data_IF_126991636198
#
_entry.id   IF_126991636198
#
_cell.length_a   1.000
_cell.length_b   1.000
_cell.length_c   1.000
_cell.angle_alpha   90.00
_cell.angle_beta   90.00
_cell.angle_gamma   90.00
#
_symmetry.space_group_name_H-M   'P 1'
#
loop_
_entity.id
_entity.type
_entity.pdbx_description
1 polymer ?
#
# COMPACT_ATOMS: atom_id res chain seq x y z
N UNK A 1 58.69 35.13 37.80
CA UNK A 1 59.40 34.35 39.35
C UNK A 1 58.60 33.04 38.57
N UNK A 2 59.70 32.59 37.55
CA UNK A 2 60.25 31.23 37.77
C UNK A 2 59.57 30.41 38.08
N UNK A 3 59.35 28.97 38.07
CA UNK A 3 60.07 28.54 36.73
C UNK A 3 59.36 26.87 36.36
N UNK A 4 59.60 26.63 34.80
CA UNK A 4 58.91 25.31 34.22
C UNK A 4 60.03 23.98 35.19
N UNK A 5 59.43 22.80 35.11
CA UNK A 5 59.53 21.42 35.21
C UNK A 5 58.71 20.49 34.44
N UNK A 6 58.90 19.84 33.90
CA UNK A 6 58.69 18.97 32.66
C UNK A 6 59.63 17.61 33.11
N UNK A 7 58.38 16.74 33.49
CA UNK A 7 59.10 14.86 33.50
C UNK A 7 57.91 14.55 32.85
N UNK A 8 58.97 13.45 31.93
CA UNK A 8 58.28 12.30 31.42
C UNK A 8 58.00 10.79 31.44
N UNK A 9 57.29 9.80 31.17
CA UNK A 9 56.84 8.69 31.53
C UNK A 9 57.99 7.25 32.06
N UNK A 10 57.06 6.51 32.25
CA UNK A 10 57.27 5.36 32.03
C UNK A 10 55.84 4.21 31.62
N UNK A 11 55.98 3.78 30.59
CA UNK A 11 55.23 2.61 30.90
C UNK A 11 55.52 1.37 31.21
N UNK A 12 54.61 0.87 31.65
CA UNK A 12 54.49 -0.41 32.28
C UNK A 12 52.98 -1.72 32.11
N UNK A 13 53.89 -2.28 31.03
CA UNK A 13 52.20 -3.45 30.64
C UNK A 13 52.50 -4.52 31.78
N UNK A 14 51.39 -5.29 31.92
CA UNK A 14 51.44 -6.21 32.78
C UNK A 14 50.18 -7.37 32.42
N UNK A 15 50.19 -7.90 31.57
CA UNK A 15 49.30 -8.93 31.17
C UNK A 15 49.25 -10.28 32.79
N UNK A 16 47.32 -10.44 32.79
CA UNK A 16 47.53 -11.27 34.21
C UNK A 16 46.65 -12.44 33.64
N UNK A 17 46.77 -13.25 32.98
CA UNK A 17 46.15 -14.62 32.68
C UNK A 17 46.36 -15.20 33.85
N UNK A 18 44.68 -15.88 34.44
CA UNK A 18 44.45 -16.79 35.37
C UNK A 18 43.41 -17.57 34.51
N UNK A 19 43.94 -19.17 34.67
CA UNK A 19 43.27 -20.43 34.19
C UNK A 19 42.92 -21.06 35.68
N UNK A 20 41.77 -21.23 35.91
CA UNK A 20 41.16 -22.47 36.60
C UNK A 20 40.16 -23.02 36.10
N UNK A 21 39.63 -23.61 35.43
CA UNK A 21 39.33 -24.91 35.59
C UNK A 21 37.90 -25.40 36.16
N UNK A 22 37.14 -26.24 35.07
CA UNK A 22 35.61 -26.26 35.38
C UNK A 22 35.21 -27.40 36.81
N UNK A 23 33.89 -26.68 37.24
CA UNK A 23 33.63 -27.97 37.68
C UNK A 23 31.64 -27.78 37.47
N UNK A 24 31.49 -29.29 36.61
CA UNK A 24 30.35 -29.79 36.04
C UNK A 24 29.26 -29.91 37.16
N UNK A 25 28.33 -28.87 36.81
CA UNK A 25 26.94 -29.57 37.51
C UNK A 25 25.72 -29.15 36.97
N UNK A 26 24.82 -29.97 36.96
CA UNK A 26 24.09 -30.51 35.66
C UNK A 26 23.26 -29.66 35.21
N UNK A 27 22.26 -29.10 34.20
CA UNK A 27 21.76 -28.63 33.72
C UNK A 27 20.01 -28.85 33.99
N UNK A 28 19.62 -27.86 35.36
CA UNK A 28 18.45 -27.53 35.50
C UNK A 28 17.64 -26.37 34.09
N UNK A 29 17.28 -26.43 33.26
CA UNK A 29 16.97 -25.56 32.90
C UNK A 29 15.40 -25.21 33.10
N UNK A 30 15.67 -24.17 34.00
CA UNK A 30 14.52 -23.03 34.36
C UNK A 30 14.37 -22.71 33.05
N UNK A 31 13.43 -22.70 33.11
CA UNK A 31 12.12 -22.04 31.66
C UNK A 31 12.15 -20.63 31.94
N UNK A 32 12.33 -19.96 32.48
CA UNK A 32 12.49 -18.23 32.89
C UNK A 32 11.91 -17.98 31.25
N UNK A 33 11.05 -18.09 30.73
CA UNK A 33 9.91 -17.45 29.47
C UNK A 33 9.98 -15.99 29.86
N UNK A 34 11.44 -15.38 29.28
CA UNK A 34 11.15 -14.07 29.22
C UNK A 34 10.39 -14.15 27.74
N UNK A 35 9.09 -13.56 28.21
CA UNK A 35 8.36 -12.94 27.18
C UNK A 35 9.04 -11.96 26.75
N UNK A 36 9.66 -11.92 25.56
CA UNK A 36 9.60 -10.15 24.96
C UNK A 36 8.25 -9.93 24.74
N UNK A 37 8.52 -8.76 24.64
CA UNK A 37 7.08 -7.99 24.44
C UNK A 37 6.99 -8.02 23.08
N UNK A 38 5.57 -9.19 22.64
CA UNK A 38 4.92 -9.44 21.17
C UNK A 38 4.76 -7.67 20.96
N UNK A 39 5.54 -6.89 19.90
CA UNK A 39 4.51 -6.03 19.69
C UNK A 39 3.33 -5.90 19.31
N UNK A 40 2.34 -5.23 19.85
CA UNK A 40 1.07 -5.45 19.49
C UNK A 40 0.73 -4.86 18.27
N UNK A 41 0.09 -5.88 17.12
CA UNK A 41 -0.01 -5.53 15.63
C UNK A 41 -0.82 -6.16 15.07
N UNK A 42 -2.04 -5.48 14.67
CA UNK A 42 -3.14 -6.18 14.07
C UNK A 42 -2.54 -7.09 13.31
N UNK A 43 -3.18 -8.21 13.19
CA UNK A 43 -3.41 -9.54 12.22
C UNK A 43 -4.11 -9.76 11.67
N UNK A 44 -4.60 -9.25 10.71
CA UNK A 44 -5.48 -9.45 10.18
C UNK A 44 -5.70 -11.27 9.59
N UNK A 45 -6.55 -12.16 9.83
CA UNK A 45 -6.63 -13.63 9.38
C UNK A 45 -6.69 -13.54 7.41
N UNK A 46 -6.23 -14.87 7.02
CA UNK A 46 -6.24 -14.94 5.87
C UNK A 46 -7.94 -15.20 5.13
N UNK A 47 -8.26 -14.63 4.41
CA UNK A 47 -9.81 -15.04 3.82
C UNK A 47 -11.10 -14.20 4.89
N UNK A 48 -10.20 -12.99 5.61
CA UNK A 48 -11.38 -12.23 5.82
C UNK A 48 -11.38 -10.86 5.30
N UNK A 49 -12.79 -9.80 4.71
CA UNK A 49 -12.77 -9.29 4.61
C UNK A 49 -12.57 -7.85 5.13
N UNK A 50 -11.77 -7.31 4.63
CA UNK A 50 -11.71 -5.89 5.49
C UNK A 50 -13.21 -4.85 5.22
N UNK A 51 -13.70 -4.70 6.98
CA UNK A 51 -14.92 -3.42 6.85
C UNK A 51 -13.98 -2.34 6.69
N UNK A 52 -12.93 -1.86 7.47
CA UNK A 52 -13.17 -0.26 8.21
C UNK A 52 -11.38 -0.24 9.27
N UNK A 53 -11.09 1.05 8.79
CA UNK A 53 -10.56 1.79 9.88
C UNK A 53 -10.45 2.92 10.43
N UNK A 54 -10.31 3.46 11.85
CA UNK A 54 -10.46 4.40 12.26
C UNK A 54 -9.16 5.06 12.95
N UNK A 55 -8.69 5.94 13.02
CA UNK A 55 -7.52 6.61 13.73
C UNK A 55 -8.83 7.31 14.73
N UNK A 56 -7.88 7.05 16.28
CA UNK A 56 -8.40 7.49 17.61
C UNK A 56 -7.23 8.24 18.23
N UNK A 57 -7.75 9.77 18.44
CA UNK A 57 -6.26 10.52 19.07
C UNK A 57 -7.43 11.21 20.35
N UNK A 58 -6.62 11.08 21.46
CA UNK A 58 -7.21 12.17 22.45
C UNK A 58 -6.64 13.46 22.69
N UNK A 59 -7.42 14.49 22.50
CA UNK A 59 -6.95 15.85 22.47
C UNK A 59 -7.11 16.28 23.90
N UNK A 60 -6.40 16.35 24.75
CA UNK A 60 -6.24 16.85 25.80
C UNK A 60 -6.78 18.58 25.85
N UNK A 61 -5.87 19.58 25.24
CA UNK A 61 -6.30 21.16 25.46
C UNK A 61 -6.76 21.08 23.22
N UNK A 62 -8.24 21.57 23.44
CA UNK A 62 -8.68 21.86 22.52
C UNK A 62 -9.79 22.70 21.98
N UNK A 63 -9.85 23.52 21.19
CA UNK A 63 -10.40 24.62 20.90
C UNK A 63 -11.46 24.82 20.08
N UNK A 64 -12.27 23.92 19.15
CA UNK A 64 -13.12 23.80 18.06
C UNK A 64 -12.63 23.89 16.80
N UNK A 65 -10.83 23.56 16.42
CA UNK A 65 -10.20 23.66 14.86
C UNK A 65 -10.87 22.48 15.11
N UNK A 66 -10.63 22.66 13.43
CA UNK A 66 -10.54 21.39 12.10
C UNK A 66 -9.43 20.67 12.37
N UNK A 67 -9.13 19.53 11.97
CA UNK A 67 -8.01 18.78 11.87
C UNK A 67 -7.71 18.11 10.95
N UNK A 68 -7.02 18.38 9.34
CA UNK A 68 -6.89 17.52 8.77
C UNK A 68 -5.92 16.20 8.67
N UNK A 69 -6.13 15.22 8.16
CA UNK A 69 -5.49 13.97 8.30
C UNK A 69 -5.32 13.61 6.40
N UNK A 70 -3.44 13.57 6.18
CA UNK A 70 -2.88 13.24 4.80
C UNK A 70 -2.08 12.20 4.99
N UNK A 71 -1.67 11.74 3.92
CA UNK A 71 -1.26 10.10 3.64
C UNK A 71 0.39 10.96 3.53
N UNK A 72 1.08 10.20 4.50
CA UNK A 72 2.90 10.57 4.55
C UNK A 72 3.44 9.81 3.06
N UNK A 73 4.42 10.27 2.60
CA UNK A 73 4.69 9.62 1.15
C UNK A 73 6.18 9.65 1.28
N UNK A 74 7.04 9.54 2.06
CA UNK A 74 8.10 8.89 2.52
C UNK A 74 8.77 8.46 3.49
N UNK A 75 9.26 7.66 4.11
CA UNK A 75 9.97 7.06 5.59
C UNK A 75 10.11 8.32 6.28
N UNK A 76 10.32 7.53 7.70
CA UNK A 76 10.65 8.65 8.84
C UNK A 76 11.06 8.11 9.86
N UNK A 77 12.13 8.66 11.27
CA UNK A 77 12.35 7.51 12.06
C UNK A 77 11.94 9.06 13.08
N UNK A 78 11.10 8.25 14.05
CA UNK A 78 10.66 9.17 15.31
C UNK A 78 11.32 9.71 16.36
N UNK A 79 13.01 9.62 16.13
CA UNK A 79 14.19 9.88 17.15
C UNK A 79 14.99 10.73 16.63
N UNK A 80 14.27 10.98 15.08
CA UNK A 80 15.62 11.95 14.00
C UNK A 80 14.32 12.66 13.00
N UNK A 81 13.33 12.36 13.36
CA UNK A 81 12.53 13.75 12.12
C UNK A 81 12.53 14.92 12.77
N UNK A 82 12.61 16.15 11.75
CA UNK A 82 12.45 17.26 12.10
C UNK A 82 11.98 17.99 11.09
N UNK A 83 11.16 19.03 11.19
CA UNK A 83 10.61 19.98 10.14
C UNK A 83 11.24 20.40 8.43
N UNK A 84 13.02 20.35 8.68
CA UNK A 84 13.60 20.43 8.10
C UNK A 84 14.38 19.16 7.11
N UNK A 85 13.63 17.70 7.78
CA UNK A 85 14.11 16.56 7.50
C UNK A 85 13.38 16.02 6.96
N UNK A 86 11.98 16.30 7.58
CA UNK A 86 10.69 15.91 6.98
C UNK A 86 9.95 16.85 5.46
N UNK A 87 10.64 17.95 5.43
CA UNK A 87 10.14 18.81 4.16
C UNK A 87 8.62 18.68 3.37
N UNK A 88 8.25 18.47 3.83
CA UNK A 88 6.86 18.63 3.66
C UNK A 88 6.08 17.25 2.52
N UNK A 89 6.95 15.84 3.20
CA UNK A 89 6.71 14.49 2.27
C UNK A 89 5.47 13.70 3.15
N UNK A 90 4.57 14.71 3.02
CA UNK A 90 2.58 14.14 2.70
C UNK A 90 1.91 14.65 1.42
N UNK A 91 0.86 13.97 1.12
CA UNK A 91 0.09 13.65 0.03
C UNK A 91 -0.95 15.44 0.47
N UNK A 92 -1.13 16.73 -0.23
CA UNK A 92 -1.44 17.85 -0.08
C UNK A 92 -3.25 17.17 0.37
N UNK A 93 -3.86 15.98 -0.50
CA UNK A 93 -4.71 15.69 -0.56
C UNK A 93 -5.24 15.22 0.91
N UNK A 94 -6.47 16.09 1.34
CA UNK A 94 -7.24 15.27 2.61
C UNK A 94 -7.69 14.11 2.80
N UNK A 95 -6.98 13.33 3.06
CA UNK A 95 -8.00 11.81 3.40
C UNK A 95 -9.08 11.94 3.84
N UNK A 96 -9.19 12.83 4.98
CA UNK A 96 -10.25 13.11 6.22
C UNK A 96 -10.01 13.92 7.09
N UNK A 97 -11.44 14.18 7.92
CA UNK A 97 -11.14 15.61 9.04
C UNK A 97 -12.04 15.33 10.13
N UNK A 98 -11.90 15.89 11.58
CA UNK A 98 -12.10 16.12 12.42
C UNK A 98 -12.26 17.28 13.43
N UNK A 99 -13.22 18.20 13.96
CA UNK A 99 -13.32 18.85 14.61
C UNK A 99 -12.77 18.65 16.50
N UNK A 100 -11.65 19.57 16.93
CA UNK A 100 -11.44 19.40 18.05
C UNK A 100 -12.33 20.05 19.12
N UNK A 101 -13.33 19.65 19.52
CA UNK A 101 -14.36 20.98 20.05
C UNK A 101 -14.15 21.12 21.21
N UNK A 102 -13.30 20.45 22.49
CA UNK A 102 -12.85 20.66 24.08
C UNK A 102 -11.95 18.76 24.10
N UNK A 103 -11.71 18.62 25.77
CA UNK A 103 -10.99 17.47 26.04
C UNK A 103 -11.83 16.28 25.62
N UNK A 104 -11.36 15.63 24.60
CA UNK A 104 -11.68 14.55 24.45
C UNK A 104 -11.17 13.30 23.41
N UNK A 105 -11.87 12.38 22.81
CA UNK A 105 -11.32 11.09 22.36
C UNK A 105 -11.96 11.86 20.88
N UNK A 106 -11.11 11.91 19.70
CA UNK A 106 -11.91 11.76 18.15
C UNK A 106 -11.27 11.31 17.67
N UNK A 107 -12.10 10.56 16.69
CA UNK A 107 -11.83 9.56 15.49
C UNK A 107 -12.18 10.35 14.36
N UNK A 108 -11.58 9.81 13.14
CA UNK A 108 -11.38 9.72 11.73
C UNK A 108 -11.47 8.77 10.92
N UNK A 109 -12.30 8.43 10.34
CA UNK A 109 -12.16 7.71 9.22
C UNK A 109 -10.67 7.37 7.98
N UNK A 110 -10.39 6.56 8.26
CA UNK A 110 -8.99 6.44 7.35
C UNK A 110 -8.97 5.04 6.76
N UNK A 111 -10.15 4.07 6.02
CA UNK A 111 -10.77 3.02 6.04
C UNK A 111 -9.88 2.84 4.58
N UNK A 112 -9.97 3.79 3.54
CA UNK A 112 -9.69 3.97 1.87
C UNK A 112 -8.57 3.85 1.93
N UNK A 113 -7.46 4.84 2.89
CA UNK A 113 -6.36 4.88 3.10
C UNK A 113 -5.62 3.57 3.76
N UNK A 114 -5.77 2.91 4.76
CA UNK A 114 -5.40 1.44 5.23
C UNK A 114 -5.71 0.78 4.37
N UNK A 115 -6.41 0.29 3.37
CA UNK A 115 -6.96 -0.39 2.68
C UNK A 115 -5.71 -0.75 1.88
N UNK A 116 -5.45 0.58 0.90
CA UNK A 116 -4.58 1.00 0.03
C UNK A 116 -2.98 0.88 0.81
N UNK A 117 -3.00 0.87 1.65
CA UNK A 117 -1.63 0.15 2.45
C UNK A 117 -1.83 -1.45 2.65
N UNK A 118 -2.86 -2.13 2.69
CA UNK A 118 -3.38 -3.74 3.12
C UNK A 118 -3.31 -4.05 1.30
N UNK A 119 -3.37 -3.53 0.32
CA UNK A 119 -3.34 -3.93 -1.10
C UNK A 119 -1.72 -3.53 -1.64
N UNK A 120 -1.08 -2.65 -1.01
CA UNK A 120 0.74 -2.29 -1.39
C UNK A 120 -0.09 -1.20 -2.52
N UNK A 121 -0.91 -1.02 -2.76
CA UNK A 121 -1.04 0.75 -3.79
C UNK A 121 0.29 1.61 -3.27
N UNK A 122 0.10 1.86 -1.95
CA UNK A 122 1.27 2.65 -1.70
C UNK A 122 1.68 2.14 -0.47
N UNK A 123 3.40 2.13 0.06
CA UNK A 123 3.85 2.26 1.21
C UNK A 123 2.97 2.81 2.42
N UNK A 124 3.17 1.77 3.23
CA UNK A 124 2.76 2.97 4.53
C UNK A 124 3.61 3.57 5.41
N UNK A 125 3.80 4.76 5.08
CA UNK A 125 4.52 5.58 6.19
C UNK A 125 4.42 6.34 7.17
N UNK A 126 2.42 6.33 7.47
CA UNK A 126 1.82 6.61 8.38
C UNK A 126 0.92 8.31 7.65
N UNK A 127 0.29 8.93 9.08
CA UNK A 127 -0.06 9.73 9.02
C UNK A 127 -0.02 10.96 8.98
N UNK A 128 -0.37 12.30 8.75
CA UNK A 128 0.14 13.88 9.03
C UNK A 128 -1.51 14.10 9.32
N UNK A 129 -0.90 14.54 10.88
CA UNK A 129 -2.51 15.61 11.52
C UNK A 129 -1.47 17.26 11.12
N UNK A 130 -2.63 18.21 10.95
CA UNK A 130 -2.55 19.57 10.68
C UNK A 130 -4.06 20.13 10.65
N UNK A 131 -3.82 21.70 10.94
CA UNK A 131 -5.04 22.50 11.17
C UNK A 131 -5.42 23.04 9.33
N UNK A 132 -4.11 23.58 8.59
CA UNK A 132 -4.53 23.51 7.49
C UNK A 132 -4.85 24.86 6.93
N UNK A 133 -5.18 25.59 8.61
CA UNK A 133 -5.77 27.21 8.37
C UNK A 133 -5.11 28.17 9.62
N UNK A 134 -4.87 28.65 9.34
CA UNK A 134 -3.69 29.08 10.73
C UNK A 134 -4.87 29.73 11.98
N UNK A 135 -4.77 29.21 12.74
CA UNK A 135 -5.86 29.39 13.92
C UNK A 135 -5.10 28.93 15.51
N UNK A 136 -5.62 29.86 16.12
CA UNK A 136 -5.01 29.86 17.69
C UNK A 136 -5.88 29.21 18.73
N UNK A 137 -5.86 29.03 19.47
CA UNK A 137 -4.03 28.24 20.24
C UNK A 137 -4.49 26.66 19.23
N UNK A 138 -2.71 26.47 19.40
CA UNK A 138 -3.13 24.99 19.08
C UNK A 138 -3.73 23.76 19.90
N UNK A 139 -3.93 23.07 18.62
CA UNK A 139 -4.15 21.89 19.83
C UNK A 139 -3.59 20.71 20.49
N UNK A 140 -3.47 20.41 21.48
CA UNK A 140 -2.62 19.44 22.16
C UNK A 140 -3.05 18.20 22.37
N UNK A 141 -2.58 16.86 21.72
CA UNK A 141 -3.04 15.70 22.07
C UNK A 141 -1.74 14.77 22.73
N UNK A 142 -2.11 13.40 23.48
CA UNK A 142 -1.35 12.61 23.72
C UNK A 142 -0.76 11.49 23.00
N UNK A 143 0.96 11.19 23.15
CA UNK A 143 1.56 10.92 22.47
C UNK A 143 1.60 9.58 22.79
N UNK A 144 2.34 8.99 22.03
CA UNK A 144 3.30 7.46 22.30
C UNK A 144 3.86 7.53 23.73
N UNK A 145 4.34 7.94 24.36
CA UNK A 145 5.07 8.33 25.47
C UNK A 145 4.11 8.76 27.09
N UNK A 146 3.30 9.20 26.86
CA UNK A 146 1.99 9.49 27.38
C UNK A 146 1.67 8.25 28.11
N UNK A 147 1.13 8.25 29.74
CA UNK A 147 1.02 6.93 30.80
C UNK A 147 -0.25 6.42 30.08
N UNK A 148 -1.31 6.93 29.33
CA UNK A 148 -3.06 7.00 29.29
C UNK A 148 -3.19 7.68 28.13
N UNK A 149 -4.28 6.95 27.29
CA UNK A 149 -4.88 8.21 26.17
C UNK A 149 -3.73 8.29 25.00
N UNK A 150 -2.75 6.83 24.93
CA UNK A 150 -1.87 7.02 23.65
C UNK A 150 -2.94 6.77 22.17
N UNK A 151 -2.80 7.61 21.14
CA UNK A 151 -3.27 7.11 20.02
C UNK A 151 -3.11 5.79 19.35
N UNK A 152 -4.27 5.28 19.09
CA UNK A 152 -4.07 3.86 18.55
C UNK A 152 -5.01 3.59 17.18
N UNK A 153 -5.20 3.10 16.46
CA UNK A 153 -6.35 2.30 15.10
C UNK A 153 -6.96 1.33 15.69
N UNK A 154 -8.33 1.33 15.30
CA UNK A 154 -8.99 -0.02 15.07
C UNK A 154 -9.14 -0.01 13.93
N UNK A 155 -9.38 -1.35 13.38
CA UNK A 155 -9.31 -1.71 12.41
C UNK A 155 -10.56 -3.25 12.55
N UNK A 156 -11.34 -3.29 11.63
CA UNK A 156 -12.74 -4.39 11.70
C UNK A 156 -12.39 -5.06 10.39
N UNK A 157 -13.34 -6.38 10.43
CA UNK A 157 -12.80 -6.89 9.62
C UNK A 157 -14.02 -8.70 9.77
N UNK A 158 -14.53 -8.75 8.65
CA UNK A 158 -15.63 -9.95 8.82
C UNK A 158 -14.97 -10.89 8.39
N UNK A 159 -14.73 -11.99 9.43
CA UNK A 159 -14.04 -13.61 8.86
C UNK A 159 -15.25 -14.53 9.74
N UNK A 160 -15.24 -15.35 8.80
CA UNK A 160 -16.27 -16.26 8.99
C UNK A 160 -17.67 -16.48 8.55
N UNK A 161 -18.00 -14.63 8.69
CA UNK A 161 -19.30 -14.81 8.74
C UNK A 161 -19.28 -13.62 10.28
N UNK A 162 -18.78 -13.48 10.60
CA UNK A 162 -18.63 -12.63 11.79
C UNK A 162 -18.06 -11.14 11.68
N UNK A 163 -18.32 -10.35 12.15
CA UNK A 163 -17.68 -9.00 12.30
C UNK A 163 -16.72 -8.76 13.53
N UNK A 164 -14.93 -8.91 13.47
CA UNK A 164 -13.98 -8.65 14.21
C UNK A 164 -13.93 -7.37 14.05
N UNK A 165 -13.30 -6.97 15.63
CA UNK A 165 -12.50 -5.37 15.29
C UNK A 165 -11.23 -5.64 16.39
N UNK A 166 -9.97 -5.21 15.58
CA UNK A 166 -8.86 -4.92 16.58
C UNK A 166 -8.31 -3.76 16.69
N UNK A 167 -7.79 -3.67 17.95
CA UNK A 167 -7.24 -2.08 18.07
C UNK A 167 -5.70 -2.45 18.52
N UNK A 168 -4.88 -1.26 18.10
CA UNK A 168 -3.63 -1.38 17.74
C UNK A 168 -3.10 0.11 18.78
N UNK A 169 -2.20 0.05 19.28
CA UNK A 169 -1.51 1.32 19.76
C UNK A 169 -0.89 2.19 18.72
N UNK A 170 -0.23 3.33 18.35
CA UNK A 170 0.78 3.60 17.69
C UNK A 170 2.11 3.29 17.99
N UNK A 171 2.93 3.06 16.68
CA UNK A 171 3.86 1.97 16.80
C UNK A 171 5.31 3.55 16.79
N UNK A 172 5.02 4.83 16.21
CA UNK A 172 5.61 5.44 16.29
C UNK A 172 5.13 7.18 16.00
N UNK A 173 5.37 8.17 17.08
CA UNK A 173 4.90 9.79 16.62
C UNK A 173 5.64 10.41 16.68
N UNK A 174 5.21 11.56 16.07
CA UNK A 174 6.27 12.82 16.26
C UNK A 174 5.81 13.90 16.00
N UNK A 175 5.88 15.38 16.71
CA UNK A 175 5.43 16.77 16.04
C UNK A 175 6.50 17.01 15.72
N UNK A 176 6.34 18.09 14.54
CA UNK A 176 7.67 18.94 13.80
C UNK A 176 7.03 20.27 13.89
N UNK A 177 7.96 21.21 14.01
CA UNK A 177 7.60 22.64 14.44
C UNK A 177 8.46 23.41 14.05
N UNK A 178 7.42 24.26 12.66
CA UNK A 178 8.76 25.28 11.81
C UNK A 178 8.91 26.25 12.31
N UNK A 179 9.02 26.89 13.79
CA UNK A 179 9.58 27.35 14.20
C UNK A 179 11.57 27.13 14.75
N UNK A 180 11.24 25.52 14.97
CA UNK A 180 12.74 25.34 15.08
C UNK A 180 12.91 23.84 14.15
N UNK A 181 12.97 24.45 13.33
CA UNK A 181 13.19 23.14 12.09
C UNK A 181 13.86 22.11 11.96
N UNK A 182 15.03 22.28 12.79
CA UNK A 182 16.27 21.18 13.08
C UNK A 182 15.81 20.47 14.11
N UNK A 183 14.61 20.80 15.32
CA UNK A 183 14.79 20.17 16.80
C UNK A 183 13.48 18.76 16.42
N UNK A 184 14.00 17.89 17.02
CA UNK A 184 12.76 16.83 16.73
C UNK A 184 12.18 16.16 18.33
N UNK A 185 11.25 15.79 18.20
CA UNK A 185 10.47 15.77 19.24
C UNK A 185 9.69 14.22 19.52
N UNK A 186 10.58 13.21 19.13
CA UNK A 186 9.49 12.13 19.12
C UNK A 186 9.62 11.10 20.36
N UNK A 187 10.22 12.14 21.42
CA UNK A 187 10.38 11.43 22.67
C UNK A 187 9.47 12.23 23.58
N UNK A 188 8.77 12.81 22.96
CA UNK A 188 7.77 14.18 23.71
C UNK A 188 6.43 13.65 24.20
N UNK A 189 6.02 14.17 25.67
CA UNK A 189 4.64 13.43 26.18
C UNK A 189 3.51 14.24 25.44
N UNK A 190 3.65 14.70 24.20
CA UNK A 190 2.60 15.53 23.65
C UNK A 190 2.88 15.75 22.34
N UNK A 191 1.76 15.42 21.95
CA UNK A 191 1.92 16.26 20.01
C UNK A 191 1.10 17.58 19.76
N UNK A 192 1.07 17.66 18.84
CA UNK A 192 0.63 19.45 18.49
C UNK A 192 0.18 19.60 16.95
N UNK A 193 -0.67 20.08 17.09
CA UNK A 193 -1.39 20.55 15.63
C UNK A 193 -1.42 22.16 15.63
N UNK A 194 -0.90 22.83 14.27
CA UNK A 194 -1.58 24.18 14.37
C UNK A 194 -0.54 25.14 14.85
N UNK A 195 -0.57 26.42 15.44
CA UNK A 195 -0.07 27.70 16.05
C UNK A 195 -0.84 28.12 16.97
N UNK A 196 0.47 28.68 18.05
CA UNK A 196 0.12 29.22 19.24
C UNK A 196 -0.24 30.46 19.30
N UNK A 197 0.29 30.98 18.59
CA UNK A 197 0.21 32.91 18.64
C UNK A 197 1.01 32.95 17.16
N UNK A 198 0.80 34.31 16.94
CA UNK A 198 1.14 34.88 15.42
C UNK A 198 2.66 34.32 15.19
N UNK A 199 3.32 34.45 16.16
CA UNK A 199 4.54 34.28 16.01
C UNK A 199 5.24 33.29 16.24
N UNK A 200 4.42 31.97 16.23
CA UNK A 200 5.12 30.42 16.95
C UNK A 200 4.82 29.64 15.52
N UNK A 201 4.51 30.07 14.38
CA UNK A 201 4.65 29.03 13.00
C UNK A 201 4.31 27.44 13.43
N UNK A 202 3.60 27.11 12.91
CA UNK A 202 2.82 25.81 12.18
C UNK A 202 3.60 24.36 13.04
N UNK A 203 3.12 23.99 14.15
CA UNK A 203 2.93 22.02 14.24
C UNK A 203 2.14 21.14 13.38
N UNK A 204 2.70 20.26 13.28
CA UNK A 204 1.93 18.88 12.64
C UNK A 204 2.59 17.98 13.06
N UNK A 205 1.61 17.14 13.18
CA UNK A 205 2.09 15.94 14.03
C UNK A 205 2.02 14.85 13.36
N UNK A 206 2.71 13.07 13.57
CA UNK A 206 2.80 12.16 12.60
C UNK A 206 2.64 10.76 13.37
N UNK A 207 1.96 10.02 12.84
CA UNK A 207 1.61 8.77 13.72
C UNK A 207 1.91 7.73 12.47
N UNK A 208 2.23 6.81 13.31
CA UNK A 208 2.39 5.37 12.06
C UNK A 208 1.74 4.39 12.99
N UNK A 209 1.29 3.37 12.25
CA UNK A 209 0.37 2.23 13.08
C UNK A 209 1.14 1.32 12.12
N UNK A 210 2.05 0.02 12.62
CA UNK A 210 2.32 -1.23 11.77
C UNK A 210 0.88 -2.55 11.52
N UNK A 211 0.42 -3.19 10.55
CA UNK A 211 -0.38 -3.93 10.22
C UNK A 211 -0.02 -5.23 9.31
N UNK A 212 -0.29 -6.50 10.59
CA UNK A 212 0.70 -8.12 9.15
C UNK A 212 -0.86 -8.10 8.58
N UNK A 213 -1.05 -7.95 7.39
CA UNK A 213 -2.13 -8.49 6.39
C UNK A 213 -1.20 -9.48 5.36
N UNK A 214 -1.70 -10.47 5.77
CA UNK A 214 -1.47 -11.72 4.84
C UNK A 214 -3.18 -11.62 4.04
N UNK A 215 -2.90 -10.97 2.94
CA UNK A 215 -4.45 -10.93 1.81
C UNK A 215 -4.53 -12.64 1.92
N UNK A 216 -5.86 -12.74 2.13
CA UNK A 216 -6.40 -14.06 1.49
C UNK A 216 -5.54 -14.56 0.30
N UNK A 217 -5.19 -15.66 0.47
CA UNK A 217 -4.71 -16.29 -0.76
C UNK A 217 -6.00 -16.44 -1.50
N UNK A 218 -6.27 -15.47 -2.14
CA UNK A 218 -7.83 -15.12 -3.15
C UNK A 218 -7.78 -16.76 -3.79
N UNK A 219 -8.70 -17.19 -3.59
CA UNK A 219 -9.34 -18.28 -5.16
C UNK A 219 -8.74 -16.84 -6.19
N UNK A 220 -7.83 -16.74 -6.47
CA UNK A 220 -7.68 -15.51 -7.97
C UNK A 220 -7.86 -15.34 -8.92
N UNK A 221 -8.63 -16.62 -9.21
CA UNK A 221 -9.33 -17.69 -10.08
C UNK A 221 -7.71 -18.25 -10.69
N UNK A 222 -7.57 -18.09 -11.68
CA UNK A 222 -6.34 -18.63 -13.08
C UNK A 222 -6.62 -17.97 -14.39
N UNK A 223 -5.92 -17.64 -14.81
CA UNK A 223 -5.79 -17.02 -15.98
C UNK A 223 -5.92 -18.22 -17.16
N UNK A 224 -6.60 -17.83 -18.35
CA UNK A 224 -6.86 -18.51 -19.44
C UNK A 224 -6.60 -17.90 -20.58
N UNK A 225 -5.62 -18.70 -21.37
CA UNK A 225 -4.77 -18.10 -22.72
C UNK A 225 -5.84 -17.61 -23.65
N UNK A 226 -5.66 -16.07 -24.82
CA UNK A 226 -6.12 -16.23 -25.39
C UNK A 226 -6.87 -16.88 -26.63
N UNK A 227 -6.13 -18.40 -26.59
CA UNK A 227 -6.61 -19.47 -27.33
C UNK A 227 -7.51 -20.20 -26.76
N UNK A 228 -7.55 -20.34 -25.34
CA UNK A 228 -8.76 -20.85 -24.82
C UNK A 228 -10.02 -20.41 -25.41
N UNK A 229 -9.94 -18.40 -24.96
CA UNK A 229 -11.15 -17.62 -25.05
C UNK A 229 -11.11 -17.72 -26.73
N UNK A 230 -10.55 -17.96 -27.63
CA UNK A 230 -10.85 -17.87 -29.19
C UNK A 230 -11.63 -19.40 -29.39
N UNK A 231 -11.45 -20.43 -29.25
CA UNK A 231 -11.58 -21.60 -29.12
C UNK A 231 -13.15 -22.06 -28.45
N UNK A 232 -13.19 -21.25 -27.23
CA UNK A 232 -14.52 -21.49 -26.27
C UNK A 232 -15.40 -20.53 -26.97
N UNK A 233 -15.52 -20.11 -27.89
CA UNK A 233 -16.43 -18.92 -28.37
C UNK A 233 -18.06 -19.59 -28.75
N UNK A 234 -18.05 -20.82 -28.70
CA UNK A 234 -19.44 -21.77 -28.89
C UNK A 234 -19.01 -21.89 -30.94
N UNK A 235 -18.43 -21.45 -31.79
CA UNK A 235 -18.55 -21.96 -33.20
C UNK A 235 -17.82 -23.00 -33.29
N UNK A 236 -16.89 -23.74 -32.39
CA UNK A 236 -16.49 -24.75 -32.63
C UNK A 236 -16.47 -25.96 -31.72
N UNK A 237 -16.32 -27.42 -31.65
CA UNK A 237 -16.75 -28.66 -30.75
C UNK A 237 -17.20 -28.19 -29.18
N UNK A 238 -16.39 -27.28 -28.75
CA UNK A 238 -16.62 -26.69 -27.47
C UNK A 238 -17.40 -25.72 -27.41
N UNK A 239 -17.62 -25.71 -25.50
CA UNK A 239 -18.75 -24.82 -25.06
C UNK A 239 -18.71 -23.08 -25.23
N UNK A 240 -19.82 -22.38 -25.80
CA UNK A 240 -19.37 -21.23 -25.57
C UNK A 240 -19.21 -20.53 -24.20
N UNK A 241 -18.28 -20.20 -23.56
CA UNK A 241 -17.30 -19.83 -22.38
C UNK A 241 -17.39 -17.88 -22.46
N UNK A 242 -17.40 -17.28 -23.71
CA UNK A 242 -17.33 -16.11 -24.21
C UNK A 242 -18.22 -15.50 -23.96
N UNK A 243 -19.59 -15.78 -24.54
CA UNK A 243 -20.87 -14.85 -24.59
C UNK A 243 -21.53 -14.38 -23.19
N UNK A 244 -21.52 -15.12 -22.34
CA UNK A 244 -21.42 -14.62 -20.57
C UNK A 244 -21.05 -13.10 -20.65
N UNK A 245 -20.06 -12.99 -20.60
CA UNK A 245 -18.99 -11.88 -20.17
C UNK A 245 -19.03 -10.18 -21.18
N UNK A 246 -19.97 -10.90 -22.03
CA UNK A 246 -19.93 -9.71 -23.13
C UNK A 246 -21.70 -9.07 -23.21
N UNK A 247 -21.29 -7.50 -22.62
CA UNK A 247 -19.97 -7.26 -23.83
C UNK A 247 -18.78 -6.41 -23.11
N UNK A 248 -17.73 -6.48 -23.81
CA UNK A 248 -16.67 -5.33 -23.44
C UNK A 248 -16.32 -4.58 -24.01
N UNK A 249 -15.59 -3.61 -23.86
CA UNK A 249 -15.19 -2.62 -24.64
C UNK A 249 -13.34 -2.53 -24.53
N UNK A 250 -12.91 -2.68 -25.67
CA UNK A 250 -11.50 -2.42 -26.40
C UNK A 250 -11.35 -0.78 -26.38
N UNK A 251 -11.25 0.16 -25.25
CA UNK A 251 -11.33 1.43 -25.36
C UNK A 251 -12.10 1.71 -24.37
N UNK A 252 -12.60 3.47 -24.03
CA UNK A 252 -13.78 3.84 -23.50
C UNK A 252 -15.43 3.73 -23.49
N UNK A 253 -16.35 3.19 -23.41
CA UNK A 253 -17.78 3.85 -23.61
C UNK A 253 -17.50 5.28 -24.76
N UNK A 254 -18.52 5.46 -25.46
CA UNK A 254 -18.02 6.12 -26.22
C UNK A 254 -16.77 6.67 -26.90
N UNK A 255 -15.98 6.45 -26.81
CA UNK A 255 -14.28 6.37 -27.21
C UNK A 255 -14.86 6.76 -28.97
N UNK A 256 -14.04 7.58 -29.84
CA UNK A 256 -14.16 7.74 -31.23
C UNK A 256 -13.37 6.33 -31.65
N UNK A 257 -12.72 5.61 -31.03
CA UNK A 257 -11.70 4.40 -32.32
C UNK A 257 -12.25 3.58 -31.11
N UNK A 258 -13.28 3.06 -29.93
CA UNK A 258 -12.59 2.41 -29.00
C UNK A 258 -13.94 1.40 -29.65
N UNK A 259 -13.73 -0.30 -29.83
CA UNK A 259 -14.44 -1.19 -30.02
C UNK A 259 -15.53 -1.88 -29.45
N UNK A 260 -16.60 -2.01 -29.54
CA UNK A 260 -17.70 -2.76 -28.30
C UNK A 260 -17.50 -4.15 -28.90
N UNK A 261 -17.03 -5.27 -28.28
CA UNK A 261 -17.02 -6.61 -28.00
C UNK A 261 -18.22 -6.97 -27.57
N UNK A 262 -19.88 -6.99 -28.53
CA UNK A 262 -20.82 -7.09 -28.57
C UNK A 262 -21.67 -8.70 -28.26
N UNK A 263 -20.63 -9.14 -29.00
CA UNK A 263 -20.47 -10.54 -29.31
C UNK A 263 -19.25 -11.49 -29.24
N UNK A 264 -20.06 -13.03 -29.48
CA UNK A 264 -18.30 -13.91 -29.46
C UNK A 264 -18.21 -13.81 -30.94
N UNK A 265 -18.80 -13.44 -31.80
CA UNK A 265 -18.14 -13.31 -33.17
C UNK A 265 -17.09 -11.96 -33.13
N UNK A 266 -17.69 -11.10 -32.74
CA UNK A 266 -16.81 -9.67 -32.56
C UNK A 266 -15.75 -10.27 -31.71
N UNK A 267 -15.72 -11.02 -30.45
CA UNK A 267 -14.55 -11.48 -29.69
C UNK A 267 -13.15 -12.30 -30.65
N UNK A 268 -13.86 -13.66 -31.33
CA UNK A 268 -13.40 -14.39 -32.10
C UNK A 268 -12.31 -13.16 -33.00
N UNK A 269 -13.00 -12.24 -33.82
CA UNK A 269 -12.69 -11.64 -34.21
C UNK A 269 -11.31 -10.52 -34.14
N UNK A 270 -11.20 -10.26 -32.85
CA UNK A 270 -10.39 -9.31 -32.37
C UNK A 270 -9.31 -10.77 -32.19
N UNK A 271 -9.04 -11.71 -30.99
CA UNK A 271 -8.47 -12.58 -30.65
C UNK A 271 -8.07 -13.13 -31.63
N UNK A 272 -8.51 -13.55 -33.53
CA UNK A 272 -7.94 -13.85 -34.34
C UNK A 272 -6.35 -13.01 -35.12
N UNK A 273 -6.55 -11.88 -34.46
CA UNK A 273 -5.88 -10.85 -35.12
C UNK A 273 -5.48 -10.38 -36.74
N UNK A 274 -7.16 -10.52 -37.31
CA UNK A 274 -7.25 -10.77 -38.35
C UNK A 274 -7.85 -9.89 -39.46
N UNK A 275 -9.03 -9.10 -38.63
CA UNK A 275 -10.03 -8.64 -38.70
C UNK A 275 -9.55 -7.03 -38.29
N UNK A 276 -8.99 -6.17 -37.00
CA UNK A 276 -9.00 -5.57 -36.81
C UNK A 276 -7.65 -4.74 -36.87
N UNK A 277 -7.26 -5.32 -38.18
CA UNK A 277 -5.29 -5.33 -38.99
C UNK A 277 -4.77 -6.50 -39.14
N UNK A 278 -3.67 -6.40 -38.37
CA UNK A 278 -2.78 -8.01 -38.79
C UNK A 278 -1.95 -7.93 -37.66
N UNK A 279 -1.54 -9.27 -37.63
CA UNK A 279 -0.40 -9.70 -36.12
C UNK A 279 0.74 -8.98 -36.20
N UNK A 280 1.12 -8.60 -37.56
CA UNK A 280 2.08 -7.58 -37.94
C UNK A 280 2.28 -5.87 -36.87
N UNK A 281 0.86 -5.56 -36.32
CA UNK A 281 0.80 -4.74 -35.96
C UNK A 281 0.55 -4.40 -34.58
N UNK A 282 1.05 -3.25 -33.69
CA UNK A 282 1.00 -3.48 -32.23
C UNK A 282 -0.32 -3.26 -31.43
N UNK A 283 -1.40 -2.40 -32.07
CA UNK A 283 -2.42 -2.16 -31.33
C UNK A 283 -3.44 -3.20 -31.89
N UNK A 284 -3.50 -4.03 -32.92
CA UNK A 284 -4.26 -5.40 -33.47
C UNK A 284 -3.45 -6.45 -32.02
N UNK A 285 -2.05 -6.56 -31.76
CA UNK A 285 -1.78 -7.52 -30.55
C UNK A 285 -2.31 -6.99 -29.44
N UNK A 286 -2.04 -5.94 -28.85
CA UNK A 286 -2.74 -5.31 -27.75
C UNK A 286 -4.14 -4.92 -27.93
N UNK A 287 -5.11 -5.01 -28.64
CA UNK A 287 -6.55 -5.44 -28.63
C UNK A 287 -6.41 -6.95 -28.44
N UNK A 288 -6.18 -7.84 -29.01
CA UNK A 288 -6.37 -9.35 -28.61
C UNK A 288 -5.73 -9.70 -27.05
N UNK A 289 -4.60 -8.91 -26.21
CA UNK A 289 -4.05 -9.37 -25.61
C UNK A 289 -5.02 -8.56 -24.01
N UNK A 290 -5.61 -7.29 -24.17
CA UNK A 290 -6.50 -6.69 -23.67
C UNK A 290 -7.64 -7.30 -23.17
N UNK A 291 -8.03 -8.22 -24.68
CA UNK A 291 -9.62 -8.55 -24.25
C UNK A 291 -9.30 -9.96 -23.52
N UNK A 292 -8.36 -10.47 -24.10
CA UNK A 292 -8.13 -12.02 -22.95
C UNK A 292 -7.86 -11.58 -21.67
N UNK A 293 -6.98 -10.56 -20.82
CA UNK A 293 -6.98 -10.19 -20.14
C UNK A 293 -8.32 -9.83 -19.03
N UNK A 294 -9.29 -9.05 -19.93
CA UNK A 294 -10.66 -8.87 -19.43
C UNK A 294 -11.49 -9.69 -19.55
N UNK A 295 -11.52 -10.86 -19.92
CA UNK A 295 -12.35 -12.27 -20.04
C UNK A 295 -11.45 -12.64 -18.44
N UNK A 296 -10.55 -12.86 -18.52
CA UNK A 296 -9.81 -13.58 -17.30
C UNK A 296 -10.72 -13.03 -16.24
N UNK A 297 -10.30 -11.88 -15.94
CA UNK A 297 -11.35 -10.78 -14.78
C UNK A 297 -12.44 -10.77 -14.55
N UNK A 298 -13.12 -10.81 -15.87
CA UNK A 298 -14.51 -11.36 -16.11
C UNK A 298 -14.74 -12.63 -15.54
N UNK A 299 -13.83 -13.51 -15.65
CA UNK A 299 -14.00 -14.94 -15.23
C UNK A 299 -13.68 -15.26 -13.98
N UNK A 300 -13.50 -14.56 -13.05
CA UNK A 300 -13.25 -14.44 -11.75
C UNK A 300 -11.42 -14.20 -11.15
N UNK A 301 -10.80 -14.40 -12.57
CA UNK A 301 -9.13 -14.37 -12.15
C UNK A 301 -8.82 -13.21 -11.27
N UNK A 302 -7.70 -12.62 -10.64
CA UNK A 302 -6.98 -11.61 -9.85
C UNK A 302 -6.50 -10.72 -11.02
N UNK A 303 -6.57 -9.51 -10.60
CA UNK A 303 -6.03 -8.13 -11.46
C UNK A 303 -4.96 -7.43 -11.09
N UNK A 304 -4.65 -7.48 -9.87
CA UNK A 304 -3.80 -6.99 -9.17
C UNK A 304 -1.96 -6.69 -9.91
N UNK A 305 -1.59 -8.08 -10.70
CA UNK A 305 -0.67 -7.75 -11.45
C UNK A 305 -0.52 -6.95 -12.52
N UNK A 306 -1.76 -6.13 -12.45
CA UNK A 306 -2.01 -5.57 -14.04
C UNK A 306 -1.83 -3.82 -13.81
N UNK A 307 -2.19 -3.23 -12.28
CA UNK A 307 -2.09 -2.19 -12.28
C UNK A 307 -3.03 -1.26 -13.01
N UNK A 308 -2.55 -0.12 -13.66
CA UNK A 308 -3.61 0.88 -14.23
C UNK A 308 -3.13 0.53 -15.71
N UNK A 309 -2.72 -0.91 -16.05
CA UNK A 309 -2.55 -1.34 -17.80
C UNK A 309 -3.34 -1.36 -18.36
N UNK A 310 -4.80 -1.50 -17.76
CA UNK A 310 -6.08 -2.07 -18.82
C UNK A 310 -6.40 -0.78 -18.76
N UNK A 311 -6.84 0.04 -17.51
CA UNK A 311 -7.57 1.84 -17.76
C UNK A 311 -6.35 2.34 -19.18
N UNK A 312 -5.33 2.78 -18.45
CA UNK A 312 -4.14 3.24 -19.99
C UNK A 312 -4.86 2.50 -21.18
N UNK A 313 -4.22 1.43 -21.44
CA UNK A 313 -4.59 0.86 -22.92
C UNK A 313 -6.22 1.15 -23.11
N UNK A 314 -6.58 1.20 -22.25
CA UNK A 314 -8.47 1.94 -23.04
C UNK A 314 -8.58 3.49 -23.11
N UNK A 315 -7.81 3.90 -22.02
CA UNK A 315 -7.83 5.41 -22.76
C UNK A 315 -6.85 5.90 -24.13
N UNK A 316 -5.87 5.20 -23.95
CA UNK A 316 -5.48 5.29 -25.83
C UNK A 316 -6.60 4.56 -26.42
N UNK A 317 -6.93 3.88 -26.52
CA UNK A 317 -7.63 2.97 -27.87
C UNK A 317 -9.14 3.67 -28.07
N UNK A 318 -9.31 4.56 -26.95
CA UNK A 318 -10.22 5.73 -26.74
C UNK A 318 -10.42 6.29 -28.27
N UNK A 319 -8.86 6.75 -28.69
CA UNK A 319 -8.48 7.50 -29.25
C UNK A 319 -7.43 7.34 -30.43
N UNK A 320 -7.32 5.81 -30.53
CA UNK A 320 -6.06 5.44 -31.49
C UNK A 320 -7.13 3.84 -31.49
N UNK A 321 -6.58 3.89 -33.16
CA UNK A 321 -7.27 2.42 -33.70
C UNK A 321 -6.04 1.68 -34.28
N UNK A 322 -6.54 0.56 -35.09
CA UNK A 322 -5.53 -0.18 -36.01
C UNK A 322 -4.85 0.78 -36.78
N UNK A 323 -5.58 1.38 -37.41
CA UNK A 323 -5.29 2.50 -38.90
C UNK A 323 -3.41 3.02 -38.52
N UNK A 324 -3.67 3.73 -36.68
CA UNK A 324 -3.00 4.99 -36.59
C UNK A 324 -1.75 4.45 -36.44
N UNK A 325 -1.10 2.79 -36.17
CA UNK A 325 -0.13 2.81 -35.68
C UNK A 325 1.27 3.06 -36.24
N UNK A 326 1.08 2.75 -37.97
CA UNK A 326 2.50 3.09 -38.80
C UNK A 326 2.30 4.94 -38.49
N UNK A 327 1.54 5.90 -38.10
CA UNK A 327 1.78 7.09 -37.55
C UNK A 327 2.02 7.32 -36.71
N UNK A 328 2.38 6.66 -35.34
CA UNK A 328 2.27 6.99 -34.08
C UNK A 328 4.09 7.22 -34.03
N UNK A 329 3.81 7.80 -32.42
CA UNK A 329 5.34 8.12 -32.18
C UNK A 329 6.39 6.85 -31.86
N UNK A 330 7.50 6.97 -31.72
CA UNK A 330 8.41 5.53 -31.59
C UNK A 330 7.99 5.39 -29.87
N UNK A 331 7.65 6.59 -29.32
CA UNK A 331 7.31 6.40 -27.84
C UNK A 331 6.20 5.71 -27.71
N UNK A 332 5.39 5.97 -28.26
CA UNK A 332 3.84 5.32 -28.10
C UNK A 332 3.80 3.91 -28.86
N UNK A 333 4.47 3.65 -30.05
CA UNK A 333 4.92 2.18 -30.21
C UNK A 333 5.42 1.35 -29.38
N UNK A 334 6.61 1.95 -28.44
CA UNK A 334 7.02 1.02 -27.42
C UNK A 334 6.19 1.11 -26.05
N UNK A 335 5.25 2.06 -25.65
CA UNK A 335 4.21 1.90 -24.76
C UNK A 335 3.28 0.85 -25.31
N UNK A 336 2.79 1.20 -26.23
CA UNK A 336 1.73 -0.25 -26.91
C UNK A 336 2.36 -1.20 -26.88
N UNK A 337 3.94 -1.59 -26.94
CA UNK A 337 4.32 -2.89 -26.59
C UNK A 337 4.63 -3.56 -25.60
N UNK A 338 4.82 -2.78 -24.70
CA UNK A 338 5.18 -2.95 -23.22
C UNK A 338 3.67 -3.25 -22.44
N UNK A 339 2.71 -2.56 -22.75
CA UNK A 339 1.23 -2.77 -22.19
C UNK A 339 1.05 -3.91 -22.98
N UNK A 340 1.28 -4.86 -23.83
CA UNK A 340 0.95 -5.72 -25.04
C UNK A 340 1.61 -7.18 -24.21
N UNK A 341 2.48 -6.94 -24.14
CA UNK A 341 4.13 -7.57 -23.44
C UNK A 341 3.14 -8.25 -21.94
N UNK A 342 3.08 -7.10 -21.09
CA UNK A 342 2.37 -7.52 -19.43
C UNK A 342 0.93 -8.10 -19.82
N UNK A 343 0.25 -7.55 -20.76
CA UNK A 343 -1.22 -8.71 -20.47
C UNK A 343 -0.74 -9.47 -21.31
N UNK A 344 -0.26 -9.85 -22.28
CA UNK A 344 0.62 -11.38 -22.94
C UNK A 344 1.14 -12.45 -21.68
N UNK A 345 1.81 -11.66 -20.65
CA UNK A 345 2.36 -12.71 -19.34
C UNK A 345 1.30 -12.66 -18.52
N UNK A 346 0.33 -11.79 -17.94
CA UNK A 346 -0.66 -12.21 -17.28
C UNK A 346 -1.86 -13.33 -18.09
N UNK A 347 -2.08 -13.46 -19.37
CA UNK A 347 -2.84 -14.05 -19.88
C UNK A 347 -2.41 -15.57 -19.92
N UNK A 348 -0.87 -15.83 -20.18
CA UNK A 348 -0.44 -17.06 -19.95
C UNK A 348 0.28 -17.62 -18.19
N UNK A 349 -0.09 -16.46 -17.61
CA UNK A 349 -0.26 -16.82 -15.76
C UNK A 349 1.10 -16.69 -15.11
N UNK A 350 2.23 -15.84 -16.35
CA UNK A 350 3.77 -15.58 -15.48
C UNK A 350 3.51 -14.80 -14.73
N UNK A 351 2.41 -13.83 -15.00
CA UNK A 351 2.26 -12.66 -13.77
C UNK A 351 0.50 -12.94 -12.95
N UNK A 352 0.46 -12.43 -12.12
CA UNK A 352 -1.17 -12.17 -11.26
C UNK A 352 -1.56 -14.06 -10.79
N UNK A 353 -2.50 -14.65 -11.10
CA UNK A 353 -2.92 -15.82 -10.15
C UNK A 353 -2.47 -17.40 -11.22
N UNK A 354 -1.58 -16.95 -11.85
CA UNK A 354 -0.95 -18.70 -12.49
C UNK A 354 -2.48 -19.34 -13.38
N UNK A 355 -1.76 -19.97 -14.29
CA UNK A 355 -2.74 -20.64 -14.90
C UNK A 355 -3.74 -22.15 -14.31
N UNK A 356 -4.58 -22.06 -15.45
CA UNK A 356 -5.73 -22.73 -14.57
C UNK A 356 -5.21 -24.54 -14.53
N UNK A 357 -4.21 -24.46 -15.68
CA UNK A 357 -4.04 -26.16 -16.00
C UNK A 357 -3.32 -26.27 -14.35
N UNK A 358 -2.28 -25.25 -14.42
CA UNK A 358 -1.13 -25.91 -13.12
C UNK A 358 -1.70 -26.15 -11.81
N UNK A 359 -3.10 -26.33 -11.54
CA UNK A 359 -3.46 -26.64 -10.39
C UNK A 359 -3.80 -27.99 -9.97
N UNK A 360 -3.97 -28.86 -10.69
CA UNK A 360 -4.34 -30.26 -11.05
C UNK A 360 -3.54 -31.19 -10.20
N UNK A 361 -2.05 -30.89 -9.63
CA UNK A 361 -0.88 -31.46 -9.11
C UNK A 361 -0.76 -31.49 -7.41
N UNK A 362 -2.16 -30.90 -6.60
CA UNK A 362 -2.03 -30.82 -5.22
C UNK A 362 -3.38 -31.42 -4.36
N UNK A 363 -3.62 -32.69 -5.15
CA UNK A 363 -4.52 -33.59 -3.90
C UNK A 363 -4.31 -35.15 -4.48
N UNK A 364 -2.65 -35.27 -4.11
CA UNK A 364 -2.48 -36.90 -3.66
C UNK A 364 -1.18 -37.05 -2.60
N UNK A 365 -1.62 -36.76 -1.31
CA UNK A 365 -1.12 -37.55 -0.17
C UNK A 365 -1.94 -38.64 0.31
N UNK A 366 -2.00 -39.79 0.41
CA UNK A 366 -2.54 -40.83 0.94
C UNK A 366 -2.17 -40.55 2.54
#
# INVERSE_FOLDING_TARGET
MSNKILFLLPILVLSMVLMFSCQDQPFGLRSDSQTSPVLQQIVIPEGATFESATLYVYADQAYGHTINVHRITAAWDEMTVSWSSFGGAYDAAIVNSFVTAGPDWYSVDVSDLVLGWMLEDYPNYGLLLDQGVEVYPMTRYRSKESETNKPYIEVCYTYEGDTECETDIVMQDAFIWELWPGSNYGDWVALFTGWESETTLEKQAMLQFEFEYTPPEDDEGCTLTIGYWKTHAGFGPQPDMVTQYLPIWLGTDGGAKSIAVTSAAIAVDVLNQNVYGTPRNGITKLYAQLLGAKLNLASGAGGSALGDIIEEADLFLADHDWNDWESLSEEDMTMVNDWKDMLDDYNNGYIGPGHCDDFEEVEMVD
#
